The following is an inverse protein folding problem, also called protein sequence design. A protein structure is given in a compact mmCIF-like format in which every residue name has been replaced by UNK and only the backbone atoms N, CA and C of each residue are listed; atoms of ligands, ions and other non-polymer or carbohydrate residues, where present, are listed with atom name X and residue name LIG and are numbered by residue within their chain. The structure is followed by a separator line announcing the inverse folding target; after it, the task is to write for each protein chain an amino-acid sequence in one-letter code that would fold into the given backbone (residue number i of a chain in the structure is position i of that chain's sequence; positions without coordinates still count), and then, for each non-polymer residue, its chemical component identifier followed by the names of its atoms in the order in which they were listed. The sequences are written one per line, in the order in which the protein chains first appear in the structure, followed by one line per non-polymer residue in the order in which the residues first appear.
data_IF_606933065444
#
_entry.id   IF_606933065444
#
_cell.length_a   1.000
_cell.length_b   1.000
_cell.length_c   1.000
_cell.angle_alpha   90.00
_cell.angle_beta   90.00
_cell.angle_gamma   90.00
#
_symmetry.space_group_name_H-M   'P 1'
#
loop_
_entity.id
_entity.type
_entity.pdbx_description
1 polymer ?
#
# COMPACT_ATOMS: atom_id res chain seq x y z
N UNK A 1 6.08 -45.56 21.58
CA UNK A 1 6.38 -46.06 20.38
C UNK A 1 5.70 -46.19 19.01
N UNK A 2 6.02 -45.06 18.32
CA UNK A 2 4.82 -44.44 16.88
C UNK A 2 4.73 -45.09 16.05
N UNK A 3 4.86 -46.18 15.65
CA UNK A 3 4.49 -47.26 14.68
C UNK A 3 3.48 -46.49 13.90
N UNK A 4 3.75 -46.04 12.72
CA UNK A 4 2.56 -45.81 11.60
C UNK A 4 2.51 -46.93 11.09
N UNK A 5 0.82 -47.17 10.48
CA UNK A 5 1.16 -48.65 9.75
C UNK A 5 0.99 -48.10 8.10
N UNK A 6 1.86 -48.89 7.50
CA UNK A 6 1.49 -49.30 6.07
C UNK A 6 2.19 -49.03 4.72
N UNK A 7 3.76 -49.00 5.39
CA UNK A 7 4.52 -48.51 3.96
C UNK A 7 6.07 -49.89 4.83
N UNK A 8 5.74 -50.54 4.21
CA UNK A 8 7.25 -50.94 4.86
C UNK A 8 8.34 -50.75 3.56
N UNK A 9 8.86 -49.79 3.71
CA UNK A 9 10.18 -48.72 2.87
C UNK A 9 11.26 -49.94 3.41
N UNK A 10 11.84 -50.35 2.21
CA UNK A 10 12.89 -51.31 2.22
C UNK A 10 13.82 -50.37 1.94
N UNK A 11 14.88 -50.34 3.59
CA UNK A 11 15.64 -49.43 3.73
C UNK A 11 16.97 -49.23 2.97
N UNK A 12 17.16 -50.29 2.20
CA UNK A 12 18.09 -50.84 1.01
C UNK A 12 18.23 -50.20 -0.02
N UNK A 13 16.75 -49.94 -0.63
CA UNK A 13 16.20 -49.39 -1.93
C UNK A 13 16.34 -47.83 -1.18
N UNK A 14 15.63 -47.08 0.08
CA UNK A 14 15.73 -45.66 0.19
C UNK A 14 16.77 -45.40 0.35
N UNK A 15 17.99 -45.78 0.64
CA UNK A 15 19.51 -45.33 0.73
C UNK A 15 19.81 -45.36 -0.62
N UNK A 16 20.46 -46.45 -1.29
CA UNK A 16 20.50 -46.28 -2.83
C UNK A 16 19.88 -45.54 -3.61
N UNK A 17 18.42 -44.78 -3.32
CA UNK A 17 17.63 -43.85 -4.01
C UNK A 17 18.10 -42.62 -2.97
N UNK A 18 18.38 -41.86 -1.99
CA UNK A 18 18.81 -40.90 -1.61
C UNK A 18 20.46 -40.78 -2.16
N UNK A 19 21.51 -41.93 -2.29
CA UNK A 19 22.64 -41.55 -2.78
C UNK A 19 22.71 -41.33 -4.07
N UNK A 20 21.79 -42.23 -4.32
CA UNK A 20 21.67 -41.62 -6.33
C UNK A 20 21.19 -39.62 -7.05
N UNK A 21 20.19 -39.64 -5.76
CA UNK A 21 20.03 -38.23 -5.91
C UNK A 21 21.24 -37.17 -5.31
N UNK A 22 21.92 -37.73 -4.22
CA UNK A 22 23.09 -37.12 -3.45
C UNK A 22 24.08 -37.40 -4.73
N UNK A 23 24.13 -38.07 -5.56
CA UNK A 23 25.33 -37.85 -6.52
C UNK A 23 24.78 -36.79 -7.64
N UNK A 24 23.64 -37.26 -8.07
CA UNK A 24 22.86 -35.94 -9.30
C UNK A 24 23.01 -34.64 -8.69
N UNK A 25 22.93 -34.43 -7.37
CA UNK A 25 22.72 -32.99 -7.03
C UNK A 25 24.53 -32.43 -6.82
N UNK A 26 25.65 -33.16 -6.78
CA UNK A 26 26.69 -33.18 -6.76
C UNK A 26 27.20 -32.63 -7.88
N UNK A 27 27.07 -33.41 -9.14
CA UNK A 27 27.17 -32.88 -10.40
C UNK A 27 26.56 -31.68 -11.00
N UNK A 28 25.31 -31.68 -10.56
CA UNK A 28 24.50 -30.23 -11.02
C UNK A 28 25.42 -29.27 -9.87
N UNK A 29 25.82 -28.95 -8.75
CA UNK A 29 26.57 -28.28 -8.01
C UNK A 29 28.00 -27.88 -8.59
N UNK A 30 28.66 -29.03 -8.61
CA UNK A 30 29.77 -28.68 -9.82
C UNK A 30 29.71 -28.25 -11.20
N UNK A 31 28.91 -28.66 -12.11
CA UNK A 31 27.84 -27.82 -13.26
C UNK A 31 27.79 -26.38 -12.89
N UNK A 32 26.84 -26.37 -11.72
CA UNK A 32 26.78 -24.83 -11.34
C UNK A 32 27.89 -23.90 -10.82
N UNK A 33 28.69 -24.59 -10.36
CA UNK A 33 30.31 -23.91 -10.19
C UNK A 33 30.89 -23.42 -11.14
N UNK A 34 30.82 -23.82 -12.16
CA UNK A 34 31.95 -24.16 -13.43
C UNK A 34 31.55 -23.23 -14.29
N UNK A 35 30.14 -22.93 -14.57
CA UNK A 35 29.59 -21.82 -14.96
C UNK A 35 28.72 -21.10 -14.50
N UNK A 36 29.63 -20.52 -13.35
CA UNK A 36 28.42 -19.51 -12.37
C UNK A 36 29.37 -18.20 -12.88
N UNK A 37 28.00 -16.83 -13.36
CA UNK A 37 28.38 -16.12 -13.44
C UNK A 37 28.28 -14.81 -12.58
N UNK A 38 29.43 -14.52 -12.04
CA UNK A 38 28.86 -13.37 -10.62
C UNK A 38 28.02 -12.19 -11.11
N UNK A 39 26.77 -12.18 -10.20
CA UNK A 39 26.05 -10.84 -10.14
C UNK A 39 27.00 -9.76 -10.39
N UNK A 40 26.24 -8.29 -11.11
CA UNK A 40 27.28 -7.45 -11.06
C UNK A 40 27.45 -6.47 -10.02
N UNK A 41 26.03 -6.97 -8.42
CA UNK A 41 26.58 -6.94 -7.18
C UNK A 41 27.50 -7.63 -6.56
N UNK A 42 28.12 -8.89 -7.06
CA UNK A 42 29.31 -9.79 -6.25
C UNK A 42 30.63 -9.64 -6.72
N UNK A 43 30.45 -8.82 -8.28
CA UNK A 43 31.63 -8.27 -8.59
C UNK A 43 32.10 -6.87 -7.94
N UNK A 44 31.45 -6.39 -7.25
CA UNK A 44 31.66 -4.75 -6.37
C UNK A 44 32.72 -5.36 -5.50
N UNK A 45 33.42 -4.58 -5.00
CA UNK A 45 34.35 -5.17 -3.52
C UNK A 45 33.46 -4.29 -2.75
N UNK A 46 33.43 -4.81 -1.10
CA UNK A 46 32.72 -4.83 0.38
C UNK A 46 32.64 -3.49 -0.11
N UNK A 47 33.85 -2.09 0.05
CA UNK A 47 33.50 -0.90 -0.15
C UNK A 47 32.52 -0.23 -1.12
N UNK A 48 32.17 -0.40 -2.36
CA UNK A 48 31.08 -0.62 -2.89
C UNK A 48 29.79 -0.48 -2.83
N UNK A 49 30.05 -2.11 -2.31
CA UNK A 49 28.46 -2.01 -1.53
C UNK A 49 28.32 -2.01 -0.70
N UNK A 50 29.16 -1.55 0.26
CA UNK A 50 28.71 -0.13 1.27
C UNK A 50 28.33 1.05 1.42
N UNK A 51 28.88 1.70 -0.05
CA UNK A 51 29.02 2.62 -0.66
C UNK A 51 27.24 2.57 -1.08
N UNK A 52 27.32 2.08 -2.12
CA UNK A 52 25.61 1.76 -2.65
C UNK A 52 24.07 1.41 -1.32
N UNK A 53 24.78 0.82 -0.61
CA UNK A 53 23.90 0.81 0.15
C UNK A 53 23.24 1.78 1.32
N UNK A 54 24.62 2.81 2.02
CA UNK A 54 24.10 3.73 2.23
C UNK A 54 24.11 4.94 1.38
N UNK A 55 24.23 4.92 -0.07
CA UNK A 55 23.14 5.86 -0.93
C UNK A 55 21.75 5.60 -1.00
N UNK A 56 21.67 3.84 -1.10
CA UNK A 56 20.09 3.50 -0.99
C UNK A 56 19.35 3.95 0.69
N UNK A 57 19.98 3.56 1.21
CA UNK A 57 19.37 4.53 3.05
C UNK A 57 19.03 5.53 2.60
N UNK A 58 19.93 6.35 2.17
CA UNK A 58 19.63 7.80 2.06
C UNK A 58 18.55 8.20 0.99
N UNK A 59 18.66 7.76 0.38
CA UNK A 59 17.82 7.79 -1.14
C UNK A 59 15.77 7.71 -0.28
N UNK A 60 15.63 6.45 0.26
CA UNK A 60 14.84 5.68 1.47
C UNK A 60 14.64 7.13 2.28
N UNK A 61 15.59 7.53 3.08
CA UNK A 61 15.06 8.63 3.99
C UNK A 61 14.60 9.91 3.48
N UNK A 62 14.83 10.30 2.11
CA UNK A 62 14.95 11.34 1.16
C UNK A 62 13.35 11.64 0.79
N UNK A 63 13.28 10.37 0.23
CA UNK A 63 11.97 10.00 -0.57
C UNK A 63 10.81 9.86 1.03
N UNK A 64 10.82 9.56 2.01
CA UNK A 64 10.09 9.59 3.61
C UNK A 64 9.51 11.19 3.64
N UNK A 65 10.66 12.35 3.67
CA UNK A 65 10.86 13.01 4.26
C UNK A 65 9.87 13.99 2.92
N UNK A 66 10.17 13.56 1.95
CA UNK A 66 9.42 14.37 0.47
C UNK A 66 8.16 14.12 0.33
N UNK A 67 7.66 12.94 0.67
CA UNK A 67 6.17 12.43 0.61
C UNK A 67 5.31 12.84 2.04
N UNK A 68 6.04 13.08 3.25
CA UNK A 68 5.37 13.52 4.18
C UNK A 68 5.31 15.48 4.28
N UNK A 69 6.17 15.74 3.25
CA UNK A 69 5.94 17.35 2.58
C UNK A 69 4.76 17.41 1.93
N UNK A 70 4.79 16.69 1.24
CA UNK A 70 3.61 16.44 -0.31
C UNK A 70 2.44 16.27 0.66
N UNK A 71 2.50 15.41 1.54
CA UNK A 71 1.01 14.66 2.43
C UNK A 71 0.51 15.88 3.19
N UNK A 72 1.30 17.10 3.56
CA UNK A 72 0.88 17.99 4.57
C UNK A 72 0.30 19.36 3.45
N UNK A 73 1.34 19.10 2.52
CA UNK A 73 1.00 20.11 1.16
C UNK A 73 -0.53 20.07 0.77
N UNK A 74 -0.52 18.73 0.68
CA UNK A 74 -2.18 18.46 0.31
C UNK A 74 -3.25 18.56 1.39
N UNK A 75 -2.80 18.40 2.42
CA UNK A 75 -3.63 18.90 3.85
C UNK A 75 -4.49 19.93 3.79
N UNK A 76 -2.92 21.02 3.90
CA UNK A 76 -2.98 22.29 3.63
C UNK A 76 -4.17 23.27 2.70
N UNK A 77 -3.59 22.55 1.59
CA UNK A 77 -4.54 22.90 0.54
C UNK A 77 -5.85 22.69 0.49
N UNK A 78 -6.26 21.42 0.89
CA UNK A 78 -7.55 20.78 1.02
C UNK A 78 -8.11 22.07 1.82
N UNK A 79 -8.03 21.46 3.32
CA UNK A 79 -8.55 22.94 4.43
C UNK A 79 -8.45 24.10 4.28
N UNK A 80 -7.40 24.78 3.34
CA UNK A 80 -7.81 26.14 2.63
C UNK A 80 -9.49 25.71 1.44
N UNK A 81 -9.56 25.15 0.37
CA UNK A 81 -10.05 25.28 -0.27
C UNK A 81 -11.47 24.98 0.49
N UNK A 82 -11.60 24.48 1.23
CA UNK A 82 -12.87 23.80 2.36
C UNK A 82 -13.08 24.93 3.07
N UNK A 83 -12.16 26.03 3.44
CA UNK A 83 -12.69 27.15 4.17
C UNK A 83 -13.09 28.06 2.74
N UNK A 84 -12.61 28.35 1.66
CA UNK A 84 -12.97 29.16 0.77
C UNK A 84 -14.74 28.60 0.32
N UNK A 85 -14.71 27.51 0.31
CA UNK A 85 -16.07 27.23 -0.34
C UNK A 85 -16.87 26.93 0.63
N UNK A 86 -16.98 27.45 2.19
CA UNK A 86 -17.67 27.41 3.33
C UNK A 86 -18.13 29.18 3.45
N UNK A 87 -17.12 30.22 3.07
CA UNK A 87 -17.30 31.28 2.41
C UNK A 87 -18.02 31.81 1.49
N UNK A 88 -17.74 30.97 0.36
CA UNK A 88 -18.98 31.34 -0.83
C UNK A 88 -20.09 30.56 -0.93
N UNK A 89 -20.35 29.34 -0.08
CA UNK A 89 -21.44 29.51 0.41
C UNK A 89 -22.60 29.95 1.43
N UNK A 90 -21.88 30.44 2.48
CA UNK A 90 -22.27 31.56 3.06
C UNK A 90 -22.68 32.88 2.39
N UNK A 91 -21.63 33.61 1.46
CA UNK A 91 -22.01 34.52 0.85
C UNK A 91 -23.21 35.01 -0.29
N UNK A 92 -23.46 33.21 -1.00
CA UNK A 92 -24.71 32.94 -1.77
C UNK A 92 -25.86 32.69 -0.58
N UNK A 93 -25.79 32.43 0.52
CA UNK A 93 -26.53 32.07 0.94
C UNK A 93 -27.64 34.04 1.48
N UNK A 94 -26.28 34.63 2.00
CA UNK A 94 -26.88 35.85 2.51
C UNK A 94 -26.93 36.75 1.13
N UNK A 95 -27.30 36.29 0.10
CA UNK A 95 -27.12 36.95 -1.24
C UNK A 95 -28.64 37.09 -2.31
N UNK A 96 -29.55 35.59 -1.42
CA UNK A 96 -31.15 35.71 -1.85
C UNK A 96 -32.25 37.04 -1.10
N UNK A 97 -32.39 38.11 -1.62
CA UNK A 97 -33.57 39.10 -1.84
C UNK A 97 -34.44 37.84 -2.06
N UNK A 98 -35.63 38.56 -0.56
CA UNK A 98 -36.75 37.46 -0.27
C UNK A 98 -37.23 37.90 -1.74
N UNK A 99 -37.38 36.78 -2.83
CA UNK A 99 -38.90 36.42 -3.99
C UNK A 99 -39.57 35.80 -3.57
N UNK A 100 -40.39 36.90 -3.56
CA UNK A 100 -42.19 36.34 -3.11
C UNK A 100 -42.84 35.44 -3.88
N UNK A 101 -43.34 34.66 -3.08
CA UNK A 101 -43.99 33.58 -3.49
C UNK A 101 -45.06 33.85 -4.83
N UNK A 102 -45.17 33.35 -6.27
CA UNK A 102 -46.33 32.97 -6.69
C UNK A 102 -45.66 32.73 -7.85
N UNK A 103 -46.06 31.72 -8.80
CA UNK A 103 -46.80 30.72 -9.94
C UNK A 103 -45.94 29.69 -9.97
N UNK A 104 -45.94 28.20 -9.68
CA UNK A 104 -46.14 27.42 -10.80
C UNK A 104 -45.59 27.62 -11.88
N UNK A 105 -44.65 26.71 -12.93
CA UNK A 105 -45.15 25.73 -13.90
C UNK A 105 -43.89 25.42 -14.87
N UNK A 106 -43.80 24.09 -14.81
CA UNK A 106 -42.88 23.41 -15.60
C UNK A 106 -41.71 23.48 -16.57
N UNK A 107 -40.77 22.15 -15.74
CA UNK A 107 -39.81 22.08 -16.77
C UNK A 107 -39.67 21.46 -18.10
N UNK A 108 -38.53 21.85 -19.00
CA UNK A 108 -37.74 21.18 -19.69
C UNK A 108 -36.76 20.45 -19.52
N UNK A 109 -36.35 19.17 -19.55
CA UNK A 109 -34.96 18.89 -19.34
C UNK A 109 -34.03 18.83 -20.56
N UNK A 110 -32.86 18.42 -20.21
CA UNK A 110 -31.56 18.52 -21.01
C UNK A 110 -30.87 19.32 -21.35
N UNK A 111 -30.05 20.12 -20.60
CA UNK A 111 -28.73 20.36 -20.66
C UNK A 111 -27.53 19.82 -19.68
N UNK A 112 -26.25 18.76 -20.55
CA UNK A 112 -25.57 18.40 -20.37
C UNK A 112 -25.05 19.46 -19.58
N UNK A 113 -24.39 19.92 -18.43
CA UNK A 113 -23.66 20.94 -17.97
C UNK A 113 -22.64 19.73 -16.96
N UNK A 114 -21.67 20.17 -17.14
CA UNK A 114 -20.46 19.07 -16.43
C UNK A 114 -21.05 19.11 -14.80
N UNK A 115 -21.24 18.37 -14.24
CA UNK A 115 -21.86 18.04 -12.90
C UNK A 115 -20.56 18.40 -12.00
N UNK A 116 -20.63 19.25 -11.24
CA UNK A 116 -20.00 19.76 -10.39
C UNK A 116 -20.35 18.73 -9.39
N UNK A 117 -19.11 18.26 -8.82
CA UNK A 117 -18.35 17.13 -7.43
C UNK A 117 -19.78 17.02 -6.39
N UNK A 118 -20.21 16.40 -5.96
CA UNK A 118 -21.66 16.52 -5.28
C UNK A 118 -21.56 16.31 -4.11
N UNK A 119 -20.68 16.75 -2.78
CA UNK A 119 -20.61 16.00 -1.75
C UNK A 119 -21.60 15.81 -0.52
N UNK A 120 -22.70 15.98 -1.24
CA UNK A 120 -23.80 15.84 -0.26
C UNK A 120 -24.44 14.16 -0.24
N UNK A 121 -24.09 13.27 -0.64
CA UNK A 121 -24.53 11.81 -0.71
C UNK A 121 -23.75 10.74 0.54
N UNK A 122 -23.13 11.90 1.43
CA UNK A 122 -22.63 11.58 2.74
C UNK A 122 -23.88 11.65 4.29
N UNK A 123 -24.89 11.96 3.97
CA UNK A 123 -25.63 11.75 5.12
C UNK A 123 -26.46 10.65 5.04
N UNK A 124 -26.40 9.69 5.35
CA UNK A 124 -26.86 8.49 5.67
C UNK A 124 -26.11 8.31 7.30
N UNK A 125 -27.24 8.34 8.39
CA UNK A 125 -26.77 8.07 9.77
C UNK A 125 -26.02 8.08 10.36
N UNK A 126 -25.69 9.14 11.50
CA UNK A 126 -25.77 9.16 12.79
C UNK A 126 -26.45 7.64 13.68
N UNK A 127 -25.80 7.30 14.46
CA UNK A 127 -26.91 6.04 15.41
C UNK A 127 -26.61 4.73 14.94
N UNK A 128 -25.14 3.74 14.97
CA UNK A 128 -25.70 2.94 16.20
C UNK A 128 -24.10 1.92 16.33
N UNK A 129 -23.77 2.03 17.29
CA UNK A 129 -23.05 0.83 17.98
C UNK A 129 -22.30 -0.31 16.80
N UNK A 130 -21.42 0.60 16.48
CA UNK A 130 -20.29 -0.79 15.84
C UNK A 130 -19.14 -0.26 15.47
N UNK A 131 -17.70 -0.67 15.81
CA UNK A 131 -16.62 -0.80 15.22
C UNK A 131 -15.79 0.18 14.46
N UNK A 132 -15.12 1.05 15.27
CA UNK A 132 -14.02 1.55 14.66
C UNK A 132 -12.86 0.26 14.56
N UNK A 133 -12.83 -0.45 13.96
CA UNK A 133 -11.57 -1.22 13.58
C UNK A 133 -10.65 -1.03 12.51
N UNK A 134 -10.28 0.46 11.89
CA UNK A 134 -9.74 1.08 11.45
C UNK A 134 -8.17 2.07 11.57
N UNK A 135 -8.61 1.86 13.18
CA UNK A 135 -7.22 2.41 13.63
C UNK A 135 -5.77 2.02 13.84
N UNK A 136 -5.33 1.87 12.29
CA UNK A 136 -3.96 0.89 12.25
C UNK A 136 -3.35 1.93 13.69
N UNK A 137 -2.98 0.85 14.78
CA UNK A 137 -2.20 1.20 16.06
C UNK A 137 -0.38 1.03 15.63
N UNK A 138 -0.10 2.33 15.59
CA UNK A 138 1.56 2.20 14.95
C UNK A 138 2.43 1.89 16.45
N UNK A 139 1.45 1.31 17.75
CA UNK A 139 2.30 1.80 18.41
C UNK A 139 3.20 0.56 19.31
N UNK A 140 3.15 -0.48 19.07
CA UNK A 140 3.89 -1.69 19.11
C UNK A 140 4.80 -2.60 18.54
N UNK A 141 5.67 -2.18 17.93
CA UNK A 141 6.86 -2.99 17.34
C UNK A 141 8.27 -2.59 18.21
N UNK A 142 8.34 -2.33 19.55
CA UNK A 142 9.67 -2.01 20.28
C UNK A 142 9.92 -3.12 21.63
N UNK A 143 9.84 -4.34 20.92
CA UNK A 143 10.62 -5.53 21.68
C UNK A 143 10.61 -6.58 20.97
N UNK A 144 11.58 -7.11 20.71
CA UNK A 144 12.83 -7.12 21.15
C UNK A 144 13.90 -8.28 19.91
N UNK A 145 15.12 -8.58 20.04
CA UNK A 145 15.92 -8.67 20.98
C UNK A 145 16.86 -7.76 20.95
#
# INVERSE_FOLDING_TARGET
RNTFPGIKLDLKENSELINYYLSILKIRREEFIRNYQPSHWESLTSDEQNRIMKQKLLDRKTEKIDLLINIKNFLRYHRKRKRICREENMSNNNSTPAIDNRKSTIAPKDAFTTNRYNPENNQHQDNTDNKNKDLIDWGKLTSLP
#
